data_IF_568665636945
#
_entry.id   IF_568665636945
#
_cell.length_a   1.000
_cell.length_b   1.000
_cell.length_c   1.000
_cell.angle_alpha   90.00
_cell.angle_beta   90.00
_cell.angle_gamma   90.00
#
_symmetry.space_group_name_H-M   'P 1'
#
loop_
_entity.id
_entity.type
_entity.pdbx_description
1 polymer ?
#
# COMPACT_ATOMS: atom_id res chain seq x y z
N UNK A 1 -59.40 0.54 -8.56
CA UNK A 1 -58.04 1.45 -8.23
C UNK A 1 -56.52 0.32 -8.11
N UNK A 2 -56.09 -0.12 -9.05
CA UNK A 2 -54.76 -0.48 -9.08
C UNK A 2 -53.90 0.27 -9.29
N UNK A 3 -52.99 0.27 -7.64
CA UNK A 3 -51.54 1.28 -8.08
C UNK A 3 -50.62 0.70 -8.47
N UNK A 4 -50.20 1.28 -9.81
CA UNK A 4 -49.03 0.97 -10.38
C UNK A 4 -47.78 1.11 -9.69
N UNK A 5 -47.11 0.73 -8.74
CA UNK A 5 -45.96 0.68 -8.32
C UNK A 5 -45.06 0.37 -9.88
N UNK A 6 -44.75 1.16 -10.65
CA UNK A 6 -43.26 1.60 -11.15
C UNK A 6 -42.18 1.46 -10.54
N UNK A 7 -41.50 0.76 -10.19
CA UNK A 7 -40.14 0.56 -9.58
C UNK A 7 -39.22 1.82 -10.62
N UNK A 8 -38.75 2.31 -9.03
CA UNK A 8 -37.77 3.60 -9.96
C UNK A 8 -36.50 3.25 -10.46
N UNK A 9 -36.37 2.80 -11.24
CA UNK A 9 -34.71 2.03 -11.76
C UNK A 9 -33.64 3.11 -11.43
N UNK A 10 -32.97 2.57 -10.92
CA UNK A 10 -32.33 3.80 -9.87
C UNK A 10 -30.94 3.75 -10.94
N UNK A 11 -30.16 4.57 -11.47
CA UNK A 11 -29.45 4.96 -12.34
C UNK A 11 -28.04 4.60 -11.74
N UNK A 12 -27.90 3.74 -13.07
CA UNK A 12 -25.98 3.02 -12.97
C UNK A 12 -25.25 4.17 -12.48
N UNK A 13 -25.22 4.59 -11.37
CA UNK A 13 -23.78 5.60 -11.08
C UNK A 13 -22.83 5.08 -10.64
N UNK A 14 -22.28 4.14 -11.72
CA UNK A 14 -20.68 3.71 -12.00
C UNK A 14 -20.14 5.27 -13.00
N UNK A 15 -19.91 6.17 -12.13
CA UNK A 15 -19.40 6.89 -13.31
C UNK A 15 -18.52 5.89 -14.47
N UNK A 16 -18.29 6.72 -15.66
CA UNK A 16 -17.99 6.20 -16.44
C UNK A 16 -16.23 6.58 -16.39
N UNK A 17 -15.32 5.61 -16.70
CA UNK A 17 -14.09 5.33 -16.16
C UNK A 17 -13.07 6.00 -17.66
N UNK A 18 -12.42 6.92 -17.88
CA UNK A 18 -12.00 7.46 -19.37
C UNK A 18 -10.92 6.55 -19.67
N UNK A 19 -10.22 5.25 -18.95
CA UNK A 19 -9.49 4.12 -19.52
C UNK A 19 -10.44 2.91 -18.88
N UNK A 20 -11.52 2.77 -19.26
CA UNK A 20 -12.20 1.53 -18.99
C UNK A 20 -12.48 0.89 -20.74
N UNK A 21 -11.53 1.70 -21.63
CA UNK A 21 -11.69 1.01 -22.83
C UNK A 21 -10.24 0.48 -23.30
N UNK A 22 -10.24 -0.96 -22.91
CA UNK A 22 -8.97 -2.06 -23.00
C UNK A 22 -8.21 -0.70 -24.54
N UNK A 23 -8.78 -0.70 -25.12
CA UNK A 23 -7.97 -0.25 -26.53
C UNK A 23 -6.88 1.39 -25.86
N UNK A 24 -7.57 2.05 -24.99
CA UNK A 24 -6.87 2.84 -24.64
C UNK A 24 -4.91 3.42 -23.55
N UNK A 25 -5.22 1.63 -23.08
CA UNK A 25 -4.26 1.09 -22.71
C UNK A 25 -3.55 -0.20 -22.95
N UNK A 26 -4.07 -0.06 -24.73
CA UNK A 26 -3.12 -1.62 -25.19
C UNK A 26 -1.69 -0.98 -25.80
N UNK A 27 -0.80 -1.64 -25.25
CA UNK A 27 0.41 -2.06 -25.76
C UNK A 27 0.42 -2.82 -26.95
N UNK A 28 1.27 -1.85 -28.05
CA UNK A 28 1.63 -2.21 -29.36
C UNK A 28 3.17 -2.73 -29.12
N UNK A 29 3.61 -3.91 -30.56
CA UNK A 29 5.08 -3.69 -30.76
C UNK A 29 5.73 -2.20 -30.88
N UNK A 30 4.79 -1.31 -31.59
CA UNK A 30 5.47 0.41 -31.90
C UNK A 30 5.67 1.10 -30.87
N UNK A 31 6.48 1.77 -30.19
CA UNK A 31 6.33 3.12 -29.16
C UNK A 31 5.27 3.94 -29.31
N UNK A 32 4.10 4.67 -28.66
CA UNK A 32 3.64 5.25 -28.58
C UNK A 32 4.07 6.72 -28.43
N UNK A 33 3.56 7.64 -29.53
CA UNK A 33 4.66 8.96 -29.83
C UNK A 33 4.64 10.03 -28.53
N UNK A 34 5.13 10.72 -28.30
CA UNK A 34 5.14 11.76 -27.03
C UNK A 34 4.22 12.34 -27.12
N UNK A 35 3.45 12.88 -28.09
CA UNK A 35 1.85 13.23 -27.72
C UNK A 35 0.85 12.31 -27.42
N UNK A 36 1.07 11.24 -27.79
CA UNK A 36 0.13 10.09 -27.65
C UNK A 36 0.54 9.53 -26.12
N UNK A 37 1.42 9.74 -25.85
CA UNK A 37 1.89 9.50 -23.96
C UNK A 37 1.58 10.63 -23.46
N UNK A 38 1.50 11.34 -23.62
CA UNK A 38 1.06 12.95 -23.01
C UNK A 38 -0.30 13.29 -22.93
N UNK A 39 -1.16 13.03 -24.00
CA UNK A 39 -2.55 12.93 -23.63
C UNK A 39 -2.94 12.19 -23.09
N UNK A 40 -2.69 10.37 -23.25
CA UNK A 40 -3.01 9.32 -22.66
C UNK A 40 -3.25 9.88 -20.87
N UNK A 41 -1.68 10.26 -20.17
CA UNK A 41 -1.71 10.78 -18.97
C UNK A 41 -2.62 11.65 -18.65
N UNK A 42 -2.26 12.62 -19.20
CA UNK A 42 -3.25 13.71 -18.81
C UNK A 42 -5.35 13.55 -18.85
N UNK A 43 -4.87 12.89 -19.89
CA UNK A 43 -6.88 11.87 -19.62
C UNK A 43 -6.35 11.42 -18.36
N UNK A 44 -5.64 10.29 -18.32
CA UNK A 44 -5.39 9.33 -16.82
C UNK A 44 -5.41 10.30 -15.04
N UNK A 45 -4.63 11.21 -15.85
CA UNK A 45 -4.32 12.41 -14.33
C UNK A 45 -6.11 13.06 -14.21
N UNK A 46 -6.36 13.90 -15.03
CA UNK A 46 -7.89 14.16 -14.92
C UNK A 46 -8.95 13.35 -14.41
N UNK A 47 -8.89 12.06 -14.93
CA UNK A 47 -9.90 11.33 -14.34
C UNK A 47 -9.87 10.69 -12.49
N UNK A 48 -8.21 10.21 -12.47
CA UNK A 48 -8.03 10.12 -10.75
C UNK A 48 -8.20 11.34 -9.95
N UNK A 49 -7.84 12.10 -10.13
CA UNK A 49 -8.08 13.86 -9.80
C UNK A 49 -9.78 13.99 -9.56
N UNK A 50 -10.07 13.57 -10.34
CA UNK A 50 -11.30 14.32 -9.85
C UNK A 50 -12.61 12.96 -9.09
N UNK A 51 -12.12 11.69 -9.29
CA UNK A 51 -12.38 10.25 -8.33
C UNK A 51 -11.92 10.91 -7.33
N UNK A 52 -10.71 11.79 -6.36
CA UNK A 52 -10.00 11.45 -5.81
C UNK A 52 -10.94 12.39 -4.59
N UNK A 53 -11.65 13.41 -5.16
CA UNK A 53 -12.35 13.94 -4.27
C UNK A 53 -13.55 13.51 -3.95
N UNK A 54 -14.05 12.79 -4.26
CA UNK A 54 -15.66 12.25 -4.53
C UNK A 54 -15.19 10.63 -3.77
N UNK A 55 -14.32 10.39 -3.40
CA UNK A 55 -14.25 8.64 -2.68
C UNK A 55 -14.38 8.92 -1.28
N UNK A 56 -15.91 8.93 -1.15
CA UNK A 56 -16.65 8.64 0.42
C UNK A 56 -16.51 7.25 1.23
N UNK A 57 -16.55 6.06 -0.26
CA UNK A 57 -17.36 4.94 0.26
C UNK A 57 -15.62 3.63 0.84
N UNK A 58 -14.54 4.13 0.92
CA UNK A 58 -13.73 3.20 0.94
C UNK A 58 -12.42 3.86 1.92
N UNK A 59 -12.17 3.50 2.91
CA UNK A 59 -11.42 3.87 3.93
C UNK A 59 -9.40 4.00 3.60
N UNK A 60 -9.90 4.79 2.62
CA UNK A 60 -8.63 5.29 2.04
C UNK A 60 -8.30 6.89 2.34
N UNK A 61 -7.31 7.55 3.25
CA UNK A 61 -6.80 8.99 2.97
C UNK A 61 -6.52 9.64 1.76
N UNK A 62 -7.75 10.40 1.58
CA UNK A 62 -7.30 11.04 0.02
C UNK A 62 -6.63 12.26 0.14
N UNK A 63 -6.52 12.41 1.41
CA UNK A 63 -5.50 14.22 1.66
C UNK A 63 -3.96 13.84 1.91
N UNK A 64 -3.60 13.55 0.45
CA UNK A 64 -1.77 12.57 1.02
C UNK A 64 -0.87 13.26 -0.35
N UNK A 65 0.38 13.62 0.35
CA UNK A 65 0.89 14.06 -0.63
C UNK A 65 2.51 13.51 -0.28
N UNK A 66 3.26 13.00 -1.54
CA UNK A 66 4.49 12.61 -1.65
C UNK A 66 5.80 13.67 -1.87
N UNK A 67 5.53 14.95 -1.95
CA UNK A 67 6.47 15.70 -2.05
C UNK A 67 8.24 16.14 -1.29
N UNK A 68 8.17 15.38 -0.31
CA UNK A 68 9.31 15.70 0.39
C UNK A 68 10.32 14.03 -0.27
N UNK A 69 9.48 13.07 -0.58
CA UNK A 69 10.09 12.02 -1.08
C UNK A 69 9.90 11.79 -2.64
N UNK A 70 9.77 12.63 -3.06
CA UNK A 70 9.84 13.08 -4.49
C UNK A 70 11.14 12.68 -5.14
N UNK A 71 12.20 13.22 -4.45
CA UNK A 71 13.70 13.54 -4.60
C UNK A 71 14.40 12.05 -4.83
N UNK A 72 13.57 10.83 -4.19
CA UNK A 72 14.34 9.26 -4.39
C UNK A 72 13.71 8.51 -4.80
N UNK A 73 12.91 9.05 -6.05
CA UNK A 73 11.94 8.29 -6.69
C UNK A 73 12.41 7.81 -8.02
N UNK A 74 13.83 8.23 -8.17
CA UNK A 74 14.67 7.90 -9.23
C UNK A 74 15.87 6.65 -8.84
N UNK A 75 15.43 6.11 -7.17
CA UNK A 75 16.12 5.53 -6.47
C UNK A 75 15.81 3.94 -6.79
N UNK A 76 16.42 2.77 -6.91
CA UNK A 76 15.70 1.75 -6.65
C UNK A 76 16.49 1.90 -5.29
N UNK A 77 15.23 1.40 -4.15
CA UNK A 77 15.57 1.65 -3.27
C UNK A 77 14.37 0.06 -2.94
N UNK A 78 15.67 -1.08 -2.21
CA UNK A 78 15.39 -1.76 -1.62
C UNK A 78 15.50 -2.47 0.00
N UNK A 79 14.51 -2.68 0.45
CA UNK A 79 14.44 -3.26 2.38
C UNK A 79 14.71 -4.89 2.14
N UNK A 80 15.82 -5.29 1.34
CA UNK A 80 15.31 -6.92 1.21
C UNK A 80 16.12 -7.71 2.93
N UNK A 81 15.23 -8.26 3.09
CA UNK A 81 15.55 -9.43 4.78
C UNK A 81 15.38 -8.30 5.34
N UNK A 82 15.63 -9.18 7.00
CA UNK A 82 15.15 -8.59 7.98
C UNK A 82 15.62 -7.13 8.57
N UNK A 83 14.74 -6.40 9.13
CA UNK A 83 14.96 -4.69 9.26
C UNK A 83 15.52 -4.41 10.34
N UNK A 84 16.16 -5.75 11.16
CA UNK A 84 17.46 -5.70 12.17
C UNK A 84 19.03 -5.98 12.34
N UNK A 85 18.81 -6.52 10.76
CA UNK A 85 20.36 -6.93 10.21
C UNK A 85 21.15 -6.20 9.64
N UNK A 86 22.39 -5.70 11.08
CA UNK A 86 22.75 -4.40 10.76
C UNK A 86 23.96 -4.45 9.58
N UNK A 87 23.89 -6.00 8.79
CA UNK A 87 24.82 -5.95 7.48
C UNK A 87 23.83 -6.49 6.41
N UNK A 88 23.47 -5.43 5.64
CA UNK A 88 23.09 -5.42 3.76
C UNK A 88 23.43 -6.02 3.01
N UNK A 89 23.47 -6.83 2.26
CA UNK A 89 24.04 -6.79 0.67
C UNK A 89 23.64 -5.80 -0.34
N UNK A 90 22.55 -4.86 0.05
CA UNK A 90 21.83 -4.31 -0.91
C UNK A 90 22.18 -2.25 0.01
N UNK A 91 22.98 -1.82 -0.49
CA UNK A 91 23.06 -0.32 0.25
C UNK A 91 22.17 0.71 0.10
N UNK A 92 21.01 0.56 -1.29
CA UNK A 92 20.18 1.65 -1.57
C UNK A 92 18.97 0.89 -0.54
N UNK A 93 19.09 0.64 0.63
CA UNK A 93 17.57 0.80 1.37
C UNK A 93 17.51 1.66 2.63
N UNK A 94 16.28 1.70 3.01
CA UNK A 94 15.58 2.33 4.02
C UNK A 94 15.14 1.64 5.54
N UNK A 95 16.30 0.49 5.83
CA UNK A 95 16.19 -0.33 7.11
C UNK A 95 16.52 0.64 8.48
N UNK A 96 16.90 1.83 8.37
CA UNK A 96 17.09 2.66 9.77
C UNK A 96 16.06 3.34 9.68
N UNK A 97 15.28 3.89 8.52
CA UNK A 97 13.82 4.91 8.74
C UNK A 97 12.49 3.53 9.30
N UNK A 98 12.90 1.76 8.68
CA UNK A 98 11.89 1.21 8.95
C UNK A 98 11.47 0.90 10.37
N UNK A 99 13.06 0.54 11.00
CA UNK A 99 13.20 0.71 12.69
C UNK A 99 12.50 1.79 13.33
N UNK A 100 12.91 2.81 12.55
CA UNK A 100 12.53 4.29 13.60
C UNK A 100 10.83 4.08 13.66
N UNK A 101 10.38 3.72 12.57
CA UNK A 101 8.64 3.36 12.05
C UNK A 101 8.23 2.36 13.05
N UNK A 102 8.57 1.26 13.12
CA UNK A 102 8.61 0.10 14.38
C UNK A 102 8.46 0.55 15.53
N UNK A 103 9.47 1.16 15.67
CA UNK A 103 9.93 2.00 16.82
C UNK A 103 8.95 2.89 17.72
N UNK A 104 8.42 3.37 16.50
CA UNK A 104 7.08 4.14 17.21
C UNK A 104 5.94 3.71 17.16
N UNK A 105 5.43 2.59 16.67
CA UNK A 105 4.03 1.57 16.39
C UNK A 105 4.42 1.05 17.74
N UNK A 106 5.43 0.54 18.08
CA UNK A 106 5.93 -0.37 19.19
C UNK A 106 5.41 0.12 20.60
N UNK A 107 5.87 1.78 20.58
CA UNK A 107 5.79 2.16 21.68
C UNK A 107 4.24 2.88 21.74
N UNK A 108 3.76 3.42 20.75
CA UNK A 108 1.94 3.38 20.33
C UNK A 108 1.42 2.54 21.16
N UNK A 109 1.58 1.37 20.66
CA UNK A 109 1.04 -0.81 21.04
C UNK A 109 1.48 -0.66 22.50
N UNK A 110 2.29 -0.05 23.25
CA UNK A 110 3.20 -0.35 24.58
C UNK A 110 3.19 -1.77 24.33
N UNK A 111 3.91 -1.97 23.27
CA UNK A 111 5.56 -3.28 23.16
C UNK A 111 6.25 -2.81 24.00
N UNK A 112 6.85 -3.87 24.57
CA UNK A 112 8.17 -3.48 25.70
C UNK A 112 9.21 -3.64 24.90
N UNK A 113 10.45 -2.50 25.16
CA UNK A 113 11.37 -2.13 24.46
C UNK A 113 12.79 -3.72 24.23
N UNK A 114 13.45 -3.53 23.59
CA UNK A 114 14.98 -4.33 23.78
C UNK A 114 15.65 -3.89 24.92
N UNK A 115 15.67 -2.84 25.12
CA UNK A 115 16.30 -2.00 26.06
C UNK A 115 15.91 -1.96 27.64
N UNK A 116 14.79 -2.79 27.76
CA UNK A 116 14.41 -2.95 29.01
C UNK A 116 15.16 -4.38 30.00
N UNK A 117 16.01 -3.61 31.15
CA UNK A 117 16.63 -4.43 32.15
C UNK A 117 16.42 -5.90 32.64
N UNK A 118 15.13 -5.96 31.86
CA UNK A 118 15.10 -7.52 32.63
C UNK A 118 14.71 -8.40 30.60
N UNK A 119 15.80 -9.40 30.97
CA UNK A 119 16.41 -10.06 29.76
C UNK A 119 14.71 -11.39 29.57
N UNK A 120 14.04 -11.06 30.44
CA UNK A 120 12.97 -12.02 30.19
C UNK A 120 11.43 -11.17 29.26
N UNK A 121 11.85 -9.88 29.12
CA UNK A 121 10.81 -9.03 28.85
C UNK A 121 10.41 -9.30 27.22
N UNK A 122 9.64 -9.91 26.13
CA UNK A 122 9.82 -10.31 24.90
C UNK A 122 10.18 -9.17 24.25
N UNK A 123 11.02 -9.00 23.31
CA UNK A 123 11.33 -7.55 22.45
C UNK A 123 10.44 -8.09 21.73
N UNK A 124 9.97 -6.81 20.77
CA UNK A 124 9.24 -7.18 19.47
C UNK A 124 9.96 -7.04 18.29
N UNK A 125 9.42 -7.87 17.14
CA UNK A 125 9.82 -7.89 16.50
C UNK A 125 8.65 -7.78 15.14
N UNK A 126 9.09 -6.87 14.31
CA UNK A 126 8.21 -6.79 13.00
C UNK A 126 8.61 -6.19 11.42
N UNK A 127 8.37 -5.78 10.78
CA UNK A 127 8.44 -5.27 9.32
C UNK A 127 7.75 -4.56 8.75
N UNK A 128 8.20 -3.64 8.08
CA UNK A 128 6.88 -2.57 7.27
C UNK A 128 6.37 -3.75 6.01
N UNK A 129 5.48 -3.89 5.95
CA UNK A 129 4.44 -4.51 4.61
C UNK A 129 4.65 -3.62 3.43
N UNK A 130 4.68 -4.53 2.60
CA UNK A 130 5.28 -3.93 0.94
C UNK A 130 3.96 -3.56 0.21
N UNK A 131 2.73 -4.71 1.07
CA UNK A 131 1.65 -4.53 -0.05
C UNK A 131 0.48 -4.15 1.19
N UNK A 132 -0.44 -3.85 1.37
CA UNK A 132 -1.16 -3.98 2.68
C UNK A 132 -1.51 -4.73 4.39
N UNK A 133 -2.44 -4.31 5.15
CA UNK A 133 -2.69 -5.62 5.98
C UNK A 133 -2.67 -7.09 5.49
N UNK A 134 -3.25 -7.05 4.30
CA UNK A 134 -3.57 -8.51 3.93
C UNK A 134 -1.64 -9.27 3.91
N UNK A 135 -1.05 -8.46 3.64
CA UNK A 135 0.34 -9.38 4.09
C UNK A 135 0.61 -9.74 5.07
N UNK A 136 0.15 -8.54 6.03
CA UNK A 136 0.30 -8.88 7.59
C UNK A 136 -0.47 -10.08 8.43
N UNK A 137 -1.74 -10.12 7.88
CA UNK A 137 -2.65 -11.14 8.14
C UNK A 137 -2.42 -12.36 7.77
N UNK A 138 -1.42 -12.39 6.91
CA UNK A 138 -1.13 -13.95 5.86
C UNK A 138 -0.04 -14.40 7.41
N UNK A 139 0.85 -13.51 7.11
CA UNK A 139 2.37 -13.69 7.91
C UNK A 139 2.00 -14.07 9.56
N UNK A 140 0.48 -13.36 10.17
CA UNK A 140 0.16 -13.62 11.61
C UNK A 140 -0.02 -15.01 11.53
N UNK A 141 -1.07 -15.29 10.41
CA UNK A 141 -1.64 -16.95 10.70
C UNK A 141 -0.41 -17.61 10.14
N UNK A 142 0.43 -17.36 9.60
CA UNK A 142 1.50 -18.31 9.13
C UNK A 142 2.16 -18.88 10.43
N UNK A 143 2.37 -17.86 10.90
CA UNK A 143 3.36 -17.58 12.28
C UNK A 143 2.85 -18.37 13.45
N UNK A 144 1.33 -18.34 13.80
CA UNK A 144 0.41 -18.32 14.67
C UNK A 144 0.61 -20.23 14.28
N UNK A 145 0.03 -20.68 12.70
CA UNK A 145 0.16 -21.96 12.95
C UNK A 145 1.68 -22.98 12.89
N UNK A 146 2.44 -22.52 12.51
CA UNK A 146 4.14 -23.09 12.62
C UNK A 146 4.11 -22.81 14.38
N UNK A 147 3.48 -22.15 15.20
CA UNK A 147 4.25 -21.78 16.58
C UNK A 147 3.17 -22.86 17.36
N UNK A 148 1.98 -23.12 17.05
CA UNK A 148 1.28 -23.72 17.50
C UNK A 148 1.29 -25.14 17.23
N UNK A 149 1.90 -25.95 15.97
CA UNK A 149 2.05 -27.16 16.02
C UNK A 149 3.45 -27.52 16.33
N UNK A 150 3.98 -26.44 16.88
CA UNK A 150 5.26 -27.26 17.81
C UNK A 150 6.35 -26.79 16.79
N UNK A 151 6.80 -25.96 15.86
CA UNK A 151 7.92 -25.63 15.20
C UNK A 151 8.44 -24.40 15.91
N UNK A 152 10.00 -24.14 15.66
CA UNK A 152 10.65 -22.93 16.24
C UNK A 152 10.06 -22.11 15.24
N UNK A 153 9.91 -20.75 16.20
CA UNK A 153 10.11 -19.53 15.98
C UNK A 153 11.45 -18.82 15.33
#
# INVERSE_FOLDING_TARGET
>A
MMLSKKAKVIPERYHSHPLNRKEDAKLSEYSLTPEQRESTWNQLHKNLFSHQNQVLGYQGNQNFTCEIVKPFFDIVINNAGDPFSGQTQYALNTKVIECSVLNYFAKLWKIHHADSPNEDERTYWGYVASMGCTEGNHLALYNAREYLAGMPL
#
